data_IF_827530691753
#
_entry.id   IF_827530691753
#
_cell.length_a   1.000
_cell.length_b   1.000
_cell.length_c   1.000
_cell.angle_alpha   90.00
_cell.angle_beta   90.00
_cell.angle_gamma   90.00
#
_symmetry.space_group_name_H-M   'P 1'
#
loop_
_entity.id
_entity.type
_entity.pdbx_description
1 polymer ?
#
# COMPACT_ATOMS: atom_id res chain seq x y z
N UNK A 1 -4.47 -0.57 -11.61
CA UNK A 1 -4.02 0.35 -10.77
C UNK A 1 -5.12 1.21 -11.20
N UNK A 2 -6.30 1.70 -10.42
CA UNK A 2 -7.22 3.45 -10.61
C UNK A 2 -6.64 4.00 -9.63
N UNK A 3 -6.51 5.56 -10.37
CA UNK A 3 -6.45 6.47 -9.03
C UNK A 3 -7.68 6.49 -8.38
N UNK A 4 -6.90 6.58 -7.16
CA UNK A 4 -7.64 6.62 -5.85
C UNK A 4 -8.96 7.36 -5.74
N UNK A 5 -9.23 8.23 -6.74
CA UNK A 5 -10.39 8.95 -6.81
C UNK A 5 -11.30 8.01 -7.39
N UNK A 6 -10.82 7.58 -8.51
CA UNK A 6 -11.75 6.10 -8.90
C UNK A 6 -12.47 5.35 -8.34
N UNK A 7 -11.28 4.55 -7.40
CA UNK A 7 -11.76 3.86 -6.32
C UNK A 7 -12.86 3.98 -5.43
N UNK A 8 -12.80 5.31 -4.59
CA UNK A 8 -13.50 5.73 -4.01
C UNK A 8 -15.09 5.89 -4.44
N UNK A 9 -15.17 6.28 -5.99
CA UNK A 9 -16.25 6.40 -6.40
C UNK A 9 -16.69 5.19 -7.02
N UNK A 10 -16.22 4.45 -7.29
CA UNK A 10 -16.35 2.89 -7.53
C UNK A 10 -17.02 1.99 -6.47
N UNK A 11 -16.30 2.03 -5.04
CA UNK A 11 -17.15 1.81 -3.69
C UNK A 11 -18.10 2.41 -3.39
N UNK A 12 -18.66 3.98 -3.50
CA UNK A 12 -19.32 4.63 -3.25
C UNK A 12 -20.40 4.22 -4.17
N UNK A 13 -20.49 3.72 -5.78
CA UNK A 13 -21.18 3.07 -6.32
C UNK A 13 -21.97 2.13 -5.80
N UNK A 14 -20.95 1.24 -5.87
CA UNK A 14 -21.64 -0.33 -5.12
C UNK A 14 -22.36 -0.67 -4.13
N UNK A 15 -21.32 0.46 -2.71
CA UNK A 15 -22.78 0.46 -1.45
C UNK A 15 -23.59 1.50 -1.97
N UNK A 16 -24.02 2.00 -2.92
CA UNK A 16 -25.32 2.93 -3.23
C UNK A 16 -26.03 1.55 -3.78
N UNK A 17 -26.14 1.43 -4.63
CA UNK A 17 -26.58 -0.06 -4.79
C UNK A 17 -27.18 -1.25 -4.43
N UNK A 18 -25.95 -1.89 -3.53
CA UNK A 18 -26.68 -2.74 -2.53
C UNK A 18 -27.59 -1.71 -1.16
N UNK A 19 -27.31 -1.29 -0.95
CA UNK A 19 -28.18 0.05 -0.47
C UNK A 19 -29.73 -0.17 -0.89
N UNK A 20 -29.74 0.52 -1.90
CA UNK A 20 -31.35 0.11 -2.28
C UNK A 20 -31.90 -1.18 -2.21
N UNK A 21 -31.09 -2.15 -2.03
CA UNK A 21 -31.60 -3.67 -1.71
C UNK A 21 -32.04 -4.12 -0.54
N UNK A 22 -30.93 -3.51 0.00
CA UNK A 22 -30.76 -4.31 1.80
C UNK A 22 -30.44 -3.03 2.44
N UNK A 23 -31.24 -2.19 2.34
CA UNK A 23 -30.94 -1.25 3.97
C UNK A 23 -31.01 -1.45 5.49
N UNK A 24 -31.07 -2.17 5.94
CA UNK A 24 -30.75 -3.15 6.86
C UNK A 24 -29.75 -2.94 7.06
N UNK A 25 -28.48 -3.51 6.49
CA UNK A 25 -26.98 -3.76 6.85
C UNK A 25 -26.26 -2.18 6.71
N UNK A 26 -26.99 -1.12 6.91
CA UNK A 26 -26.37 0.07 6.70
C UNK A 26 -27.29 0.63 8.23
N UNK A 27 -26.11 1.66 8.74
CA UNK A 27 -26.71 2.84 9.62
C UNK A 27 -27.64 3.83 8.76
N UNK A 28 -27.09 4.61 7.60
CA UNK A 28 -27.67 5.27 7.12
C UNK A 28 -27.24 5.35 4.92
N UNK A 29 -28.02 5.57 4.30
CA UNK A 29 -27.78 5.30 3.20
C UNK A 29 -25.91 6.49 2.76
N UNK A 30 -25.33 5.12 2.24
CA UNK A 30 -23.81 5.40 2.16
C UNK A 30 -23.74 7.31 1.29
N UNK A 31 -22.52 8.10 1.48
CA UNK A 31 -22.49 9.04 1.83
C UNK A 31 -21.32 9.73 0.62
N UNK A 32 -21.81 10.47 -0.55
CA UNK A 32 -20.70 10.31 -1.42
C UNK A 32 -19.22 11.06 -1.34
N UNK A 33 -18.25 10.54 -1.93
CA UNK A 33 -17.00 10.85 -1.67
C UNK A 33 -16.71 12.16 -1.61
N UNK A 34 -15.91 12.77 -0.32
CA UNK A 34 -15.67 14.25 -0.67
C UNK A 34 -13.79 13.99 -0.04
N UNK A 35 -13.27 15.42 -0.75
CA UNK A 35 -12.32 15.86 -0.42
C UNK A 35 -11.96 15.78 1.65
N UNK A 36 -11.02 15.37 1.82
CA UNK A 36 -10.87 15.99 3.30
C UNK A 36 -10.23 17.24 3.90
N UNK A 37 -10.83 17.95 4.95
CA UNK A 37 -10.88 18.79 5.33
C UNK A 37 -9.35 19.54 5.88
N UNK A 38 -8.43 17.83 6.55
CA UNK A 38 -7.25 17.89 7.66
C UNK A 38 -6.43 17.82 6.73
N UNK A 39 -4.98 17.53 7.40
CA UNK A 39 -3.67 17.11 6.75
C UNK A 39 -4.41 15.39 6.76
N UNK A 40 -4.31 14.86 5.53
CA UNK A 40 -4.06 13.73 5.40
C UNK A 40 -3.16 12.93 4.60
N UNK A 41 -2.59 11.85 4.36
CA UNK A 41 -1.71 11.04 3.99
C UNK A 41 -1.72 11.80 2.50
N UNK A 42 -0.50 12.10 1.99
CA UNK A 42 -0.77 12.39 0.13
C UNK A 42 -0.02 11.18 -0.49
N UNK A 43 -0.82 10.30 -1.29
CA UNK A 43 -0.80 9.58 -2.02
C UNK A 43 0.29 10.34 -3.60
N UNK A 44 1.36 10.27 -3.91
CA UNK A 44 1.84 10.72 -5.09
C UNK A 44 1.96 9.23 -6.06
N UNK A 45 1.21 8.93 -7.35
CA UNK A 45 1.09 8.00 -7.92
C UNK A 45 2.25 8.29 -8.58
N UNK A 46 2.73 7.40 -9.47
CA UNK A 46 3.89 7.16 -10.95
C UNK A 46 3.51 8.30 -11.72
N UNK A 47 2.55 8.93 -11.81
CA UNK A 47 2.25 10.03 -12.67
C UNK A 47 2.71 11.49 -12.22
N UNK A 48 3.66 11.34 -10.60
CA UNK A 48 4.07 12.72 -9.98
C UNK A 48 5.00 12.39 -9.11
N UNK A 49 5.75 11.56 -9.72
CA UNK A 49 7.29 12.01 -9.16
C UNK A 49 8.18 10.93 -10.32
N UNK A 50 9.63 11.50 -10.57
CA UNK A 50 10.74 11.15 -11.03
C UNK A 50 11.93 10.02 -9.90
N UNK A 51 12.42 9.66 -10.42
CA UNK A 51 13.67 9.05 -9.35
C UNK A 51 15.29 9.11 -10.31
N UNK A 52 16.20 10.19 -9.79
CA UNK A 52 16.90 10.49 -10.37
C UNK A 52 18.45 10.15 -9.57
N UNK A 53 19.40 9.16 -9.91
CA UNK A 53 20.72 9.17 -8.47
C UNK A 53 20.41 8.87 -6.98
N UNK A 54 19.06 8.16 -7.12
CA UNK A 54 18.13 7.94 -5.63
C UNK A 54 17.74 8.69 -5.26
N UNK A 55 17.19 9.96 -6.08
CA UNK A 55 17.07 11.04 -5.32
C UNK A 55 15.41 10.92 -6.15
N UNK A 56 14.14 11.24 -4.96
CA UNK A 56 13.01 11.00 -5.40
C UNK A 56 12.60 12.54 -5.77
N UNK A 57 11.84 13.27 -7.04
CA UNK A 57 11.71 14.26 -7.34
C UNK A 57 10.09 14.28 -7.25
N UNK A 58 9.02 14.82 -6.64
CA UNK A 58 8.02 15.36 -6.70
C UNK A 58 7.58 16.43 -7.77
N UNK A 59 6.92 15.81 -8.76
CA UNK A 59 6.17 17.24 -9.41
C UNK A 59 5.63 18.16 -9.20
N UNK A 60 6.27 20.02 -9.09
CA UNK A 60 5.51 20.88 -8.25
C UNK A 60 6.47 21.39 -7.41
N UNK A 61 7.29 20.19 -6.62
CA UNK A 61 7.96 20.22 -5.37
C UNK A 61 8.48 21.61 -4.94
N UNK A 62 9.57 22.24 -6.34
CA UNK A 62 10.29 23.41 -6.85
C UNK A 62 9.63 24.92 -6.21
N UNK A 63 8.05 24.42 -6.70
CA UNK A 63 7.09 25.30 -6.86
C UNK A 63 6.87 25.46 -4.75
N UNK A 64 7.10 24.67 -3.91
CA UNK A 64 6.67 25.06 -2.53
C UNK A 64 8.10 25.06 -1.33
N UNK A 65 9.17 24.73 -2.27
CA UNK A 65 10.40 24.65 -1.94
C UNK A 65 10.59 23.28 -1.04
N UNK A 66 10.00 22.07 -1.63
CA UNK A 66 10.14 20.98 -1.29
C UNK A 66 11.68 20.44 -2.22
N UNK A 67 12.59 19.79 -1.48
CA UNK A 67 13.83 19.68 -1.63
C UNK A 67 13.84 17.95 -2.30
N UNK A 68 14.67 17.55 -3.06
CA UNK A 68 14.87 16.07 -3.28
C UNK A 68 14.89 14.61 -2.10
N UNK A 69 14.09 13.65 -2.08
CA UNK A 69 14.65 12.88 -1.02
C UNK A 69 15.33 11.84 -1.51
N UNK A 70 16.15 11.80 -0.71
CA UNK A 70 17.02 10.42 -0.91
C UNK A 70 16.43 8.69 -0.66
N UNK A 71 16.22 7.70 -1.60
CA UNK A 71 16.18 6.63 -1.73
C UNK A 71 16.99 5.67 -1.86
N UNK A 72 16.96 4.44 -1.22
CA UNK A 72 17.91 3.30 -1.44
C UNK A 72 17.20 2.08 -2.48
N UNK A 73 15.91 2.50 -2.71
CA UNK A 73 15.02 1.93 -3.47
C UNK A 73 15.44 1.18 -4.66
N UNK A 74 15.64 2.60 -5.53
CA UNK A 74 15.96 2.53 -7.54
C UNK A 74 16.57 3.53 -6.94
N UNK A 75 17.54 3.69 -8.47
CA UNK A 75 18.46 4.80 -8.96
C UNK A 75 17.63 5.27 -10.25
N UNK A 76 17.37 4.91 -10.38
CA UNK A 76 16.66 5.94 -11.75
C UNK A 76 15.14 4.96 -12.26
N UNK A 77 14.38 6.38 -12.19
CA UNK A 77 12.90 5.99 -12.73
C UNK A 77 12.38 7.03 -13.31
N UNK A 78 12.23 6.90 -14.51
CA UNK A 78 11.54 7.92 -15.57
C UNK A 78 10.24 8.38 -14.95
N UNK A 79 10.09 9.82 -15.25
CA UNK A 79 8.46 10.09 -15.13
C UNK A 79 7.68 9.51 -15.48
N UNK A 80 6.23 8.99 -15.59
CA UNK A 80 5.09 8.40 -16.28
C UNK A 80 6.25 6.83 -16.51
N UNK A 81 6.71 6.69 -15.84
CA UNK A 81 7.04 5.26 -16.23
C UNK A 81 6.17 4.37 -16.16
N UNK A 82 6.31 3.13 -17.19
CA UNK A 82 5.23 1.95 -17.81
C UNK A 82 5.04 1.46 -16.07
N UNK A 83 3.61 0.77 -16.47
CA UNK A 83 3.23 0.11 -14.82
C UNK A 83 4.25 -1.41 -14.79
N UNK A 84 4.77 -1.71 -15.79
CA UNK A 84 5.30 -3.67 -15.92
C UNK A 84 6.70 -2.75 -15.58
N UNK A 85 7.07 -1.50 -15.92
CA UNK A 85 8.65 -0.91 -15.94
C UNK A 85 8.84 -0.69 -14.40
N UNK A 86 8.23 0.20 -13.74
CA UNK A 86 8.33 1.22 -12.59
C UNK A 86 8.16 0.20 -11.55
N UNK A 87 9.85 0.19 -10.34
CA UNK A 87 9.91 -0.87 -9.60
C UNK A 87 9.25 0.04 -8.06
N UNK A 88 9.50 0.99 -8.35
CA UNK A 88 8.55 2.91 -7.21
C UNK A 88 7.07 2.61 -8.23
N UNK A 89 6.28 2.31 -6.69
CA UNK A 89 4.47 2.09 -7.25
C UNK A 89 4.15 3.36 -6.79
N UNK A 90 4.55 4.25 -5.91
CA UNK A 90 3.97 4.93 -5.39
C UNK A 90 4.80 5.77 -4.08
N UNK A 91 4.96 6.86 -3.77
CA UNK A 91 5.60 7.47 -2.79
C UNK A 91 4.33 8.31 -1.95
N UNK A 92 4.31 7.83 -0.27
CA UNK A 92 3.28 8.46 0.56
C UNK A 92 3.98 9.43 1.04
N UNK A 93 3.39 10.92 1.67
CA UNK A 93 3.38 11.50 2.60
C UNK A 93 2.76 11.50 3.53
N UNK A 94 2.61 11.18 4.96
CA UNK A 94 1.87 10.58 6.01
C UNK A 94 2.43 11.78 6.97
N UNK A 95 1.27 12.40 6.89
CA UNK A 95 1.79 13.07 8.53
C UNK A 95 1.94 12.49 9.91
N UNK A 96 2.55 12.25 10.55
CA UNK A 96 2.73 12.00 12.09
C UNK A 96 1.85 12.85 13.22
N UNK A 97 1.93 14.38 12.84
CA UNK A 97 1.35 15.13 13.73
C UNK A 97 2.52 16.72 13.75
N UNK A 98 3.29 16.41 14.39
CA UNK A 98 4.82 16.84 14.38
C UNK A 98 5.74 16.60 13.44
N UNK A 99 5.58 15.97 12.70
CA UNK A 99 6.62 15.62 11.51
C UNK A 99 6.05 14.71 10.31
N UNK A 100 6.63 14.53 9.18
CA UNK A 100 6.30 13.56 7.91
C UNK A 100 7.05 12.42 8.20
N UNK A 101 6.47 11.37 7.47
CA UNK A 101 6.90 10.11 7.39
C UNK A 101 6.94 10.02 5.35
N UNK A 102 8.03 9.49 4.80
CA UNK A 102 7.49 9.62 3.90
C UNK A 102 8.25 8.08 3.30
N UNK A 103 7.06 7.24 2.84
CA UNK A 103 6.92 5.73 2.36
C UNK A 103 7.28 5.81 1.01
N UNK A 104 7.45 4.94 0.56
CA UNK A 104 8.20 4.03 -0.65
C UNK A 104 7.75 3.19 -0.99
N UNK A 105 6.42 2.65 -1.87
CA UNK A 105 5.85 1.61 -1.91
C UNK A 105 6.66 1.07 -3.45
N UNK A 106 6.75 -0.02 -3.17
CA UNK A 106 7.60 -0.25 -4.35
C UNK A 106 7.37 -2.70 -4.43
N UNK A 107 7.76 -2.51 -5.77
CA UNK A 107 7.64 -4.17 -6.06
C UNK A 107 9.17 -4.80 -6.01
N UNK A 108 8.93 -5.82 -5.49
CA UNK A 108 10.53 -6.43 -5.80
C UNK A 108 10.07 -8.25 -5.73
N UNK A 109 10.72 -8.34 -6.97
CA UNK A 109 10.93 -9.56 -7.22
C UNK A 109 11.91 -10.77 -6.17
N UNK A 110 10.55 -11.36 -5.53
CA UNK A 110 11.21 -12.24 -4.84
C UNK A 110 11.55 -13.69 -5.38
N UNK A 111 13.07 -13.75 -5.36
CA UNK A 111 13.12 -15.39 -5.71
C UNK A 111 12.87 -15.93 -4.71
N UNK A 112 12.35 -17.27 -4.45
CA UNK A 112 12.26 -18.11 -3.52
C UNK A 112 13.18 -18.57 -3.28
N UNK A 113 14.20 -18.29 -2.05
CA UNK A 113 15.46 -18.59 -1.48
C UNK A 113 15.84 -20.48 -1.48
N UNK A 114 14.66 -21.04 -1.99
CA UNK A 114 15.12 -22.36 -1.52
C UNK A 114 14.21 -22.97 -2.43
N UNK A 115 13.77 -24.14 -3.12
CA UNK A 115 13.02 -25.42 -3.32
C UNK A 115 12.13 -25.92 -2.50
N UNK A 116 11.07 -25.19 -2.06
CA UNK A 116 10.02 -26.15 -1.36
C UNK A 116 9.67 -27.15 -1.29
N UNK A 117 9.92 -28.06 -0.10
CA UNK A 117 10.14 -29.14 -0.01
C UNK A 117 8.21 -29.45 0.36
N UNK A 118 7.90 -29.91 -0.51
CA UNK A 118 6.10 -30.10 -0.50
C UNK A 118 6.19 -31.25 0.46
N UNK A 119 7.17 -31.98 1.17
CA UNK A 119 7.10 -32.80 2.47
C UNK A 119 6.66 -32.61 4.10
N UNK A 120 7.13 -30.96 3.74
CA UNK A 120 7.10 -30.42 5.02
C UNK A 120 5.95 -29.39 5.17
N UNK A 121 5.10 -29.68 6.25
CA UNK A 121 4.05 -28.96 6.60
C UNK A 121 3.96 -28.14 8.03
N UNK A 122 3.48 -26.99 7.77
CA UNK A 122 3.40 -26.43 9.32
C UNK A 122 1.76 -25.73 9.73
N UNK A 123 0.84 -26.03 10.28
CA UNK A 123 -0.45 -25.02 10.01
C UNK A 123 -0.38 -23.98 11.48
N UNK A 124 -1.13 -22.85 11.05
CA UNK A 124 -0.73 -21.93 12.19
C UNK A 124 -2.36 -21.62 12.38
N UNK A 125 -2.58 -21.73 13.59
CA UNK A 125 -4.33 -21.41 14.08
C UNK A 125 -4.15 -20.19 15.08
N UNK A 126 -5.07 -18.92 14.50
CA UNK A 126 -4.99 -17.97 15.73
C UNK A 126 -5.95 -18.07 16.61
N UNK A 127 -5.25 -17.71 17.90
CA UNK A 127 -6.40 -17.92 19.05
C UNK A 127 -6.53 -16.38 19.88
N UNK A 128 -7.63 -16.40 20.97
CA UNK A 128 -7.32 -15.71 21.68
C UNK A 128 -6.97 -15.70 23.08
N UNK A 129 -6.18 -16.68 24.03
CA UNK A 129 -5.28 -16.62 24.82
C UNK A 129 -3.98 -16.58 24.62
N UNK A 130 -3.75 -18.15 23.17
CA UNK A 130 -2.29 -17.78 22.64
C UNK A 130 -2.48 -17.24 21.36
N UNK A 131 -2.06 -15.52 20.89
CA UNK A 131 -2.00 -15.37 19.83
C UNK A 131 -1.85 -16.10 18.24
N UNK A 132 -1.11 -17.48 18.69
CA UNK A 132 -0.94 -18.25 17.75
C UNK A 132 -0.38 -19.86 18.00
N UNK A 133 -1.07 -20.51 17.39
CA UNK A 133 -0.92 -21.93 17.84
C UNK A 133 -0.26 -22.85 16.51
N UNK A 134 0.83 -23.20 17.09
CA UNK A 134 1.84 -23.55 15.69
C UNK A 134 1.88 -25.29 15.51
N UNK A 135 1.64 -26.22 14.67
CA UNK A 135 2.07 -27.21 14.25
C UNK A 135 3.10 -27.52 13.52
N UNK A 136 3.54 -28.48 13.51
CA UNK A 136 4.47 -29.37 12.18
C UNK A 136 4.49 -30.74 11.94
N UNK A 137 5.10 -31.12 11.33
CA UNK A 137 4.98 -32.23 10.32
C UNK A 137 6.65 -32.90 10.74
N UNK A 138 7.22 -32.07 11.29
CA UNK A 138 8.63 -32.13 11.30
C UNK A 138 8.67 -32.67 12.87
N UNK A 139 9.24 -34.03 12.82
CA UNK A 139 9.29 -34.39 14.34
C UNK A 139 10.52 -33.73 15.20
N UNK A 140 11.58 -32.87 14.61
CA UNK A 140 12.44 -32.27 15.37
C UNK A 140 11.96 -30.87 15.75
N UNK A 141 10.72 -30.32 15.33
CA UNK A 141 10.68 -29.13 15.38
C UNK A 141 9.40 -29.34 16.34
N UNK A 142 9.35 -28.11 17.43
CA UNK A 142 8.41 -27.82 18.69
C UNK A 142 8.03 -26.35 18.83
N UNK A 143 6.94 -25.57 18.02
CA UNK A 143 7.12 -24.55 18.37
C UNK A 143 6.71 -24.09 19.60
N UNK A 144 7.39 -23.17 20.54
CA UNK A 144 7.35 -22.51 21.69
C UNK A 144 6.09 -21.78 21.64
#
# INVERSE_FOLDING_TARGET
MTQIVGDAWKGWLAAKDDFKINPHKYQACPRIPGYSKGARTYVVNRNGYKIVDGMIHLSGAKAVGFQPVKTTVCQHQAFNEKADKAVVTDIRIVPLGTSFCIEVGYEKEATPTTLLDMRRAFSIDIGIDNLVALVSNQPDYRPV
#
